data_IF_587851199564
#
_entry.id   IF_587851199564
#
_cell.length_a   1.000
_cell.length_b   1.000
_cell.length_c   1.000
_cell.angle_alpha   90.00
_cell.angle_beta   90.00
_cell.angle_gamma   90.00
#
_symmetry.space_group_name_H-M   'P 1'
#
loop_
_entity.id
_entity.type
_entity.pdbx_description
1 polymer ?
#
# COMPACT_ATOMS: atom_id res chain seq x y z
N UNK A 1 -41.49 -50.98 -0.32
CA UNK A 1 -41.50 -49.10 0.03
C UNK A 1 -40.06 -49.31 -0.54
N UNK A 2 -40.24 -48.21 -1.53
CA UNK A 2 -38.35 -48.03 -1.75
C UNK A 2 -38.33 -46.70 -1.89
N UNK A 3 -37.72 -45.98 -0.87
CA UNK A 3 -37.76 -44.68 -0.72
C UNK A 3 -36.41 -43.77 -1.51
N UNK A 4 -36.54 -43.56 -2.42
CA UNK A 4 -35.94 -42.77 -3.41
C UNK A 4 -35.31 -41.65 -2.12
N UNK A 5 -33.73 -41.56 -2.08
CA UNK A 5 -33.31 -40.76 -1.23
C UNK A 5 -32.48 -39.60 -2.28
N UNK A 6 -33.10 -38.53 -2.64
CA UNK A 6 -32.51 -37.28 -3.36
C UNK A 6 -31.16 -36.80 -2.11
N UNK A 7 -29.98 -36.95 -2.09
CA UNK A 7 -29.02 -35.88 -2.31
C UNK A 7 -28.64 -34.89 -2.73
N UNK A 8 -29.52 -33.65 -2.11
CA UNK A 8 -29.39 -32.31 -2.54
C UNK A 8 -28.14 -31.83 -2.17
N UNK A 9 -26.78 -31.77 -3.53
CA UNK A 9 -25.59 -31.08 -3.15
C UNK A 9 -25.86 -29.62 -3.03
N UNK A 10 -25.66 -29.69 -1.71
CA UNK A 10 -25.19 -28.19 -1.58
C UNK A 10 -23.96 -27.27 -1.96
N UNK A 11 -23.47 -26.93 -3.25
CA UNK A 11 -23.07 -26.35 -3.20
C UNK A 11 -22.01 -24.88 -2.78
N UNK A 12 -21.55 -24.93 -1.72
CA UNK A 12 -21.27 -23.62 -1.30
C UNK A 12 -20.43 -22.50 -2.17
N UNK A 13 -21.12 -21.36 -2.53
CA UNK A 13 -20.56 -20.91 -3.53
C UNK A 13 -18.67 -20.34 -3.21
N UNK A 14 -18.01 -20.90 -3.67
CA UNK A 14 -16.38 -20.52 -3.22
C UNK A 14 -16.14 -18.73 -3.52
N UNK A 15 -16.32 -18.33 -2.34
CA UNK A 15 -15.63 -16.98 -2.67
C UNK A 15 -14.08 -16.68 -2.37
N UNK A 16 -13.98 -16.22 -3.81
CA UNK A 16 -12.38 -16.61 -3.76
C UNK A 16 -12.22 -15.21 -2.99
N UNK A 17 -10.92 -15.63 -2.03
CA UNK A 17 -10.72 -14.23 -1.12
C UNK A 17 -10.03 -13.49 -2.05
N UNK A 18 -10.40 -12.29 -1.30
CA UNK A 18 -9.73 -10.53 -2.09
C UNK A 18 -8.77 -10.57 -2.59
N UNK A 19 -7.98 -10.68 -3.67
CA UNK A 19 -6.71 -10.21 -3.93
C UNK A 19 -5.86 -9.85 -3.24
N UNK A 20 -4.98 -10.38 -2.56
CA UNK A 20 -4.05 -9.65 -1.21
C UNK A 20 -2.65 -10.15 -1.97
N UNK A 21 -1.78 -9.07 -1.35
CA UNK A 21 -0.32 -9.29 -1.38
C UNK A 21 0.63 -9.93 -0.12
N UNK A 22 -0.58 -10.53 0.30
CA UNK A 22 0.08 -11.36 1.68
C UNK A 22 0.53 -12.86 1.40
N UNK A 23 1.04 -13.41 0.21
CA UNK A 23 1.36 -14.03 -0.47
C UNK A 23 2.36 -14.16 -0.67
N UNK A 24 3.28 -12.56 -1.39
CA UNK A 24 4.17 -12.30 -1.40
C UNK A 24 5.60 -12.50 -0.89
N UNK A 25 6.90 -13.12 -1.04
CA UNK A 25 8.04 -13.52 -0.27
C UNK A 25 8.75 -12.41 -0.19
N UNK A 26 8.89 -11.05 -1.49
CA UNK A 26 10.22 -10.65 -1.27
C UNK A 26 9.45 -9.38 -0.14
N UNK A 27 10.42 -8.34 -0.09
CA UNK A 27 10.27 -7.41 1.02
C UNK A 27 9.70 -6.06 1.12
N UNK A 28 9.50 -5.98 -0.17
CA UNK A 28 7.78 -5.12 -1.14
C UNK A 28 6.69 -5.86 -0.58
N UNK A 29 6.60 -7.25 -0.75
CA UNK A 29 5.49 -7.89 -0.73
C UNK A 29 4.70 -7.62 0.87
N UNK A 30 6.04 -8.48 1.63
CA UNK A 30 5.45 -7.84 3.00
C UNK A 30 5.28 -6.99 3.46
N UNK A 31 6.01 -5.59 3.23
CA UNK A 31 5.78 -4.26 3.61
C UNK A 31 4.32 -4.16 3.60
N UNK A 32 3.94 -4.08 2.26
CA UNK A 32 2.53 -3.92 1.57
C UNK A 32 1.69 -4.99 2.37
N UNK A 33 1.22 -6.17 2.65
CA UNK A 33 1.04 -7.04 3.48
C UNK A 33 0.61 -6.01 4.51
N UNK A 34 1.99 -5.79 5.76
CA UNK A 34 1.84 -5.54 6.69
C UNK A 34 0.94 -3.66 6.61
N UNK A 35 1.00 -3.27 5.25
CA UNK A 35 -0.05 -1.84 5.11
C UNK A 35 -1.53 -2.01 4.86
N UNK A 36 -1.90 -3.37 4.05
CA UNK A 36 -3.23 -3.92 3.80
C UNK A 36 -3.82 -4.61 5.46
N UNK A 37 -3.20 -4.92 6.76
CA UNK A 37 -3.69 -5.19 7.70
C UNK A 37 -3.17 -3.69 8.90
N UNK A 38 -3.05 -2.41 8.22
CA UNK A 38 -3.11 -1.25 9.01
C UNK A 38 -1.72 -1.50 9.69
N UNK A 39 -0.93 -2.71 9.92
CA UNK A 39 0.32 -2.33 10.56
C UNK A 39 1.34 -1.53 9.87
N UNK A 40 1.20 -0.20 10.43
CA UNK A 40 1.27 0.96 10.12
C UNK A 40 2.93 1.01 9.86
N UNK A 41 3.30 0.67 11.01
CA UNK A 41 4.68 0.67 11.81
C UNK A 41 5.23 -0.18 11.15
N UNK A 42 5.08 -1.40 10.90
CA UNK A 42 5.90 -2.26 10.07
C UNK A 42 5.86 -2.05 8.75
N UNK A 43 4.88 -1.85 7.79
CA UNK A 43 4.77 -1.46 6.72
C UNK A 43 6.15 -0.07 6.55
N UNK A 44 6.03 0.99 7.64
CA UNK A 44 6.59 2.14 7.38
C UNK A 44 8.55 1.63 7.01
N UNK A 45 8.21 0.55 8.41
CA UNK A 45 9.84 -0.26 8.09
C UNK A 45 10.63 -0.94 6.99
N UNK A 46 9.52 -2.03 6.35
CA UNK A 46 9.40 -2.50 5.19
C UNK A 46 10.03 -1.33 3.66
N UNK A 47 9.14 -0.47 3.94
CA UNK A 47 9.17 0.52 2.78
C UNK A 47 10.57 1.27 2.84
N UNK A 48 10.89 1.72 4.24
CA UNK A 48 12.21 2.73 4.62
C UNK A 48 13.23 1.47 4.27
N UNK A 49 13.39 0.68 4.60
CA UNK A 49 14.53 -0.51 3.99
C UNK A 49 14.81 -0.68 2.75
N UNK A 50 13.50 -0.54 1.61
CA UNK A 50 13.66 -0.51 0.74
C UNK A 50 13.87 0.63 -0.50
N UNK A 51 14.12 1.62 0.27
CA UNK A 51 14.00 2.91 -0.02
C UNK A 51 15.65 3.25 0.13
N UNK A 52 16.13 2.54 1.01
CA UNK A 52 17.70 2.90 1.78
C UNK A 52 18.76 2.27 0.88
N UNK A 53 17.97 1.21 0.20
CA UNK A 53 18.82 0.31 -0.51
C UNK A 53 19.32 1.27 -2.07
N UNK A 54 18.56 2.50 -2.04
CA UNK A 54 19.06 3.28 -3.41
C UNK A 54 18.58 2.97 -5.00
N UNK A 55 17.84 1.45 -5.01
CA UNK A 55 17.46 1.49 -6.00
C UNK A 55 16.62 2.54 -7.39
N UNK A 56 17.46 2.51 -8.51
CA UNK A 56 16.26 3.11 -9.51
C UNK A 56 15.62 2.20 -10.31
N UNK A 57 14.64 1.33 -9.32
CA UNK A 57 13.72 0.64 -10.19
C UNK A 57 11.95 0.63 -9.49
N UNK A 58 11.17 0.14 -10.11
CA UNK A 58 9.81 0.70 -9.78
C UNK A 58 9.22 0.26 -8.71
N UNK A 59 9.82 -0.70 -8.13
CA UNK A 59 10.05 -1.05 -6.41
C UNK A 59 10.37 -0.22 -5.24
N UNK A 60 11.16 0.67 -5.89
CA UNK A 60 11.77 1.43 -5.10
C UNK A 60 10.90 3.08 -4.99
N UNK A 61 10.20 3.43 -6.56
CA UNK A 61 9.19 4.79 -6.67
C UNK A 61 8.10 3.91 -5.74
N UNK A 62 7.30 2.67 -5.95
CA UNK A 62 6.15 1.89 -5.30
C UNK A 62 6.08 2.40 -3.29
N UNK A 63 7.54 2.02 -3.24
CA UNK A 63 8.20 2.16 -1.89
C UNK A 63 8.05 3.24 -1.15
N UNK A 64 8.60 4.19 -1.90
CA UNK A 64 8.66 6.07 -1.45
C UNK A 64 7.10 6.39 -1.40
N UNK A 65 6.10 6.08 -2.09
CA UNK A 65 5.16 6.17 -2.28
C UNK A 65 4.16 5.69 -0.97
N UNK A 66 4.50 4.07 -0.70
CA UNK A 66 3.61 3.88 0.47
C UNK A 66 4.36 3.83 1.28
N UNK A 67 5.58 4.34 1.47
CA UNK A 67 6.36 4.73 2.75
C UNK A 67 5.27 6.25 2.82
N UNK A 68 5.61 7.14 2.44
CA UNK A 68 4.95 8.50 2.42
C UNK A 68 3.09 7.81 2.99
N UNK A 69 2.59 7.61 2.32
CA UNK A 69 1.29 7.10 2.84
C UNK A 69 1.30 6.03 4.64
N UNK A 70 2.24 5.69 4.47
CA UNK A 70 2.51 5.14 6.03
C UNK A 70 2.89 6.42 6.80
N UNK A 71 3.28 7.06 6.87
CA UNK A 71 3.43 8.35 7.22
C UNK A 71 2.72 9.08 7.92
N UNK A 72 1.44 9.43 6.75
CA UNK A 72 0.43 9.60 7.07
C UNK A 72 -0.56 9.12 7.98
N UNK A 73 -1.04 7.72 7.33
CA UNK A 73 -1.25 7.23 8.56
C UNK A 73 -1.10 7.14 10.18
N UNK A 74 0.28 7.23 10.53
CA UNK A 74 0.70 7.89 11.27
C UNK A 74 0.60 9.35 12.23
N UNK A 75 0.55 9.95 11.28
CA UNK A 75 0.28 11.44 11.78
C UNK A 75 1.71 12.12 11.26
N UNK A 76 2.43 11.93 10.69
CA UNK A 76 3.89 12.31 10.02
C UNK A 76 3.96 13.06 9.13
N UNK A 77 3.02 13.69 8.93
CA UNK A 77 2.36 14.71 7.27
C UNK A 77 3.90 15.45 6.86
N UNK A 78 4.60 15.45 7.43
CA UNK A 78 6.06 16.67 7.57
C UNK A 78 6.83 15.37 6.56
N UNK A 79 7.54 14.28 6.76
CA UNK A 79 8.08 13.51 6.15
C UNK A 79 7.15 12.67 4.85
N UNK A 80 6.10 12.70 5.22
CA UNK A 80 5.49 12.09 3.96
C UNK A 80 5.41 13.63 2.99
N UNK A 81 5.14 14.43 3.01
CA UNK A 81 4.91 15.87 1.96
C UNK A 81 6.45 15.79 1.40
N UNK A 82 7.46 15.41 2.32
CA UNK A 82 8.80 15.21 1.46
C UNK A 82 9.05 14.05 0.61
N UNK A 83 8.55 13.27 0.88
CA UNK A 83 8.29 12.15 -0.24
C UNK A 83 7.40 11.88 -0.99
N UNK A 84 6.55 12.54 -1.06
CA UNK A 84 5.87 13.14 -2.54
C UNK A 84 6.68 14.16 -3.27
N UNK A 85 7.05 14.83 -2.44
CA UNK A 85 7.85 15.73 -3.88
C UNK A 85 8.87 15.56 -3.84
N UNK A 86 10.15 14.03 -3.31
CA UNK A 86 11.16 13.56 -4.00
C UNK A 86 9.81 12.90 -4.98
N UNK A 87 9.12 12.14 -5.29
CA UNK A 87 8.38 11.03 -6.04
C UNK A 87 8.15 11.99 -7.80
N UNK A 88 8.00 13.42 -7.32
CA UNK A 88 7.71 14.51 -8.18
C UNK A 88 8.94 14.59 -9.07
N UNK A 89 10.39 14.39 -8.30
CA UNK A 89 11.10 14.98 -8.96
C UNK A 89 12.43 13.37 -9.38
N UNK A 90 11.77 12.22 -8.92
CA UNK A 90 12.49 11.16 -9.57
C UNK A 90 11.37 10.49 -10.79
N UNK A 91 9.97 10.92 -10.83
CA UNK A 91 8.79 10.50 -11.57
C UNK A 91 7.89 11.00 -11.64
N UNK A 92 7.31 12.20 -12.57
CA UNK A 92 6.38 13.21 -12.97
C UNK A 92 5.67 12.43 -13.32
N UNK A 93 5.25 11.20 -14.19
CA UNK A 93 4.36 10.58 -14.75
C UNK A 93 3.60 9.67 -13.48
N UNK A 94 4.39 9.31 -12.78
CA UNK A 94 4.12 8.25 -11.73
C UNK A 94 3.61 9.54 -10.68
N UNK A 95 3.89 10.50 -10.25
CA UNK A 95 3.25 11.18 -9.36
C UNK A 95 2.30 11.77 -9.96
N UNK A 96 1.69 12.15 -11.01
CA UNK A 96 0.96 12.59 -11.69
C UNK A 96 -0.33 11.66 -11.89
N UNK A 97 0.22 10.15 -12.09
CA UNK A 97 -0.99 8.97 -12.22
C UNK A 97 -1.30 8.42 -11.08
N UNK A 98 -0.63 8.62 -9.60
CA UNK A 98 -1.17 8.15 -8.22
C UNK A 98 -1.40 9.25 -7.05
N UNK A 99 -1.92 10.27 -8.00
CA UNK A 99 -2.58 11.27 -7.31
C UNK A 99 -1.83 12.20 -6.45
N UNK A 100 -0.51 12.22 -6.66
CA UNK A 100 0.54 12.24 -5.27
C UNK A 100 0.44 13.66 -5.16
N UNK A 101 0.00 14.87 -5.41
CA UNK A 101 -0.53 16.28 -5.67
C UNK A 101 -0.95 16.64 -4.37
N UNK A 102 -2.38 15.54 -4.68
CA UNK A 102 -3.74 15.52 -3.70
C UNK A 102 -2.66 15.79 -2.35
N UNK A 103 -2.44 13.99 -2.59
CA UNK A 103 -2.15 13.88 -1.07
C UNK A 103 -1.07 15.00 -0.50
N UNK A 104 -0.13 15.47 -1.19
CA UNK A 104 0.92 16.91 -0.95
C UNK A 104 -0.16 17.63 0.04
N UNK A 105 -1.27 18.24 -0.73
CA UNK A 105 -2.36 19.09 -0.40
C UNK A 105 -2.83 18.54 0.88
N UNK A 106 -2.89 17.32 1.21
CA UNK A 106 -3.74 16.85 3.03
C UNK A 106 -2.51 17.11 3.34
N UNK A 107 -1.44 16.75 3.42
CA UNK A 107 -0.36 16.97 4.02
C UNK A 107 -0.13 18.36 4.42
N UNK A 108 -0.16 19.39 3.54
CA UNK A 108 -0.23 20.97 3.88
C UNK A 108 -1.22 21.12 4.64
N UNK A 109 -2.38 21.00 4.67
CA UNK A 109 -3.47 21.02 5.10
C UNK A 109 -3.54 20.89 6.42
N UNK A 110 -3.15 19.62 6.43
CA UNK A 110 -3.04 18.76 8.45
C UNK A 110 -1.84 19.61 9.21
N UNK A 111 -0.83 20.27 7.99
CA UNK A 111 0.19 21.25 8.61
C UNK A 111 -0.12 22.76 9.22
N UNK A 112 -1.36 22.86 8.35
CA UNK A 112 -1.88 24.43 8.82
C UNK A 112 -1.32 25.09 7.97
N UNK A 113 -0.75 24.81 6.55
CA UNK A 113 0.18 25.77 5.44
C UNK A 113 -0.85 25.27 4.30
N UNK A 114 -2.06 26.19 3.95
CA UNK A 114 -2.58 26.44 2.74
C UNK A 114 -1.77 28.03 1.55
#
# INVERSE_FOLDING_TARGET
MRSAVILAFLAMPAFAAPPTTCGATDDYGQALCAYQHRNFAQAEAGFRAIVEKGKADWQTLHAVYFLARAQMKRGRFDEASTLFIRIYSLDKAFYDAWNCDFLLGECRRAMGKD
#
